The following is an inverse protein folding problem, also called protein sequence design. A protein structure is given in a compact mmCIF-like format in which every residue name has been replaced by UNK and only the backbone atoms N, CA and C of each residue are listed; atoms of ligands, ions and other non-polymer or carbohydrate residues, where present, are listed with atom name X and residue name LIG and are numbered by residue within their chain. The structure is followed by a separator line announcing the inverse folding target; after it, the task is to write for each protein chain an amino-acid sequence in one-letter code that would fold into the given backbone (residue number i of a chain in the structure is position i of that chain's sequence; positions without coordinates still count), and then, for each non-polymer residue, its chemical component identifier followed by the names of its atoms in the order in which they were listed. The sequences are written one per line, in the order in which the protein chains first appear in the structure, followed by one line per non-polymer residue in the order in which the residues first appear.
data_IF_476417039923
#
_entry.id   IF_476417039923
#
_cell.length_a   1.000
_cell.length_b   1.000
_cell.length_c   1.000
_cell.angle_alpha   90.00
_cell.angle_beta   90.00
_cell.angle_gamma   90.00
#
_symmetry.space_group_name_H-M   'P 1'
#
loop_
_entity.id
_entity.type
_entity.pdbx_description
1 polymer ?
#
# COMPACT_ATOMS: atom_id res chain seq x y z
N UNK A 1 -7.65 16.65 -17.94
CA UNK A 1 -8.51 16.60 -17.14
C UNK A 1 -8.18 14.50 -16.23
N UNK A 2 -7.87 14.41 -14.77
CA UNK A 2 -7.90 13.72 -13.94
C UNK A 2 -8.36 12.55 -14.39
N UNK A 3 -8.00 11.25 -14.86
CA UNK A 3 -8.77 9.83 -14.85
C UNK A 3 -9.51 9.53 -13.72
N UNK A 4 -10.53 9.34 -13.68
CA UNK A 4 -11.33 9.03 -12.20
C UNK A 4 -10.82 7.77 -11.71
N UNK A 5 -10.57 7.46 -10.74
CA UNK A 5 -10.05 6.32 -10.29
C UNK A 5 -11.37 5.28 -10.46
N UNK A 6 -10.80 4.05 -11.11
CA UNK A 6 -11.96 2.81 -11.23
C UNK A 6 -10.93 2.36 -10.12
N UNK A 7 -12.14 1.33 -9.58
CA UNK A 7 -11.57 0.75 -8.21
C UNK A 7 -12.11 -1.05 -8.69
N UNK A 8 -11.34 -2.07 -8.62
CA UNK A 8 -11.50 -3.22 -9.82
C UNK A 8 -11.62 -4.67 -8.28
N UNK A 9 -12.64 -5.63 -8.32
CA UNK A 9 -12.59 -6.60 -7.27
C UNK A 9 -11.65 -7.50 -7.42
N UNK A 10 -10.89 -8.22 -6.26
CA UNK A 10 -10.09 -9.10 -6.24
C UNK A 10 -10.02 -10.32 -7.52
N UNK A 11 -11.67 -10.53 -7.60
CA UNK A 11 -11.57 -11.58 -8.02
C UNK A 11 -10.96 -11.68 -9.90
N UNK A 12 -11.91 -10.23 -10.27
CA UNK A 12 -11.14 -9.06 -11.50
C UNK A 12 -9.90 -9.21 -11.92
N UNK A 13 -9.06 -8.94 -10.97
CA UNK A 13 -7.52 -8.59 -10.90
C UNK A 13 -6.86 -10.24 -10.72
N UNK A 14 -7.49 -10.74 -10.33
CA UNK A 14 -6.98 -12.46 -10.49
C UNK A 14 -7.44 -12.75 -11.84
N UNK A 15 -7.98 -12.65 -12.68
CA UNK A 15 -9.17 -12.81 -13.66
C UNK A 15 -7.82 -12.22 -15.06
N UNK A 16 -7.87 -11.12 -14.34
CA UNK A 16 -6.28 -10.39 -15.79
C UNK A 16 -5.13 -11.10 -15.39
N UNK A 17 -4.65 -11.72 -14.40
CA UNK A 17 -3.51 -11.93 -14.41
C UNK A 17 -3.31 -13.46 -14.70
N UNK A 18 -4.23 -14.51 -14.56
CA UNK A 18 -4.40 -15.24 -15.37
C UNK A 18 -4.49 -15.25 -16.56
N UNK A 19 -5.06 -14.69 -17.20
CA UNK A 19 -4.94 -14.28 -18.77
C UNK A 19 -3.63 -13.92 -18.99
N UNK A 20 -2.60 -13.19 -18.72
CA UNK A 20 -0.95 -12.67 -18.37
C UNK A 20 -0.57 -14.14 -18.28
N UNK A 21 -0.89 -15.20 -17.34
CA UNK A 21 0.01 -15.94 -17.40
C UNK A 21 -0.58 -17.28 -18.11
N UNK A 22 -1.46 -17.71 -18.56
CA UNK A 22 -1.78 -18.02 -19.57
C UNK A 22 -1.00 -17.78 -21.25
N UNK A 23 -0.33 -16.78 -21.54
CA UNK A 23 0.34 -16.47 -22.52
C UNK A 23 0.00 -15.09 -22.87
N UNK A 24 -1.34 -14.30 -22.82
CA UNK A 24 -1.63 -12.93 -23.54
C UNK A 24 -0.77 -12.02 -23.40
N UNK A 25 -0.77 -11.14 -24.04
CA UNK A 25 0.31 -9.82 -23.93
C UNK A 25 -0.53 -8.89 -22.80
N UNK A 26 0.61 -7.96 -22.49
CA UNK A 26 0.02 -7.11 -21.50
C UNK A 26 -0.73 -6.12 -22.31
N UNK A 27 0.13 -5.83 -23.57
CA UNK A 27 -0.59 -4.47 -24.14
C UNK A 27 -2.34 -5.02 -24.83
N UNK A 28 -2.44 -6.35 -24.95
CA UNK A 28 -3.28 -6.89 -25.60
C UNK A 28 -4.65 -6.59 -24.68
N UNK A 29 -4.62 -7.63 -23.19
CA UNK A 29 -4.83 -7.34 -21.95
C UNK A 29 -5.52 -5.78 -21.52
N UNK A 30 -4.44 -4.92 -21.65
CA UNK A 30 -4.45 -3.88 -21.29
C UNK A 30 -5.26 -2.38 -22.47
N UNK A 31 -5.32 -3.05 -23.41
CA UNK A 31 -6.68 -2.36 -24.59
C UNK A 31 -8.02 -3.30 -24.83
N UNK A 32 -8.03 -4.35 -24.18
CA UNK A 32 -9.78 -5.21 -24.21
C UNK A 32 -10.62 -4.52 -23.07
N UNK A 33 -9.48 -4.80 -21.89
CA UNK A 33 -10.23 -4.23 -20.71
C UNK A 33 -10.08 -3.08 -20.43
N UNK A 34 -9.77 -2.01 -21.13
CA UNK A 34 -9.57 -0.54 -20.57
C UNK A 34 -9.18 -0.41 -19.29
N UNK A 35 -7.57 -1.13 -19.31
CA UNK A 35 -7.08 -1.27 -18.19
C UNK A 35 -6.05 -0.17 -18.44
N UNK A 36 -5.01 0.69 -17.37
CA UNK A 36 -3.76 0.93 -18.01
C UNK A 36 -2.71 0.42 -17.35
N UNK A 37 -1.52 0.10 -18.32
CA UNK A 37 -0.46 -0.66 -18.64
C UNK A 37 0.07 -0.96 -16.95
N UNK A 38 0.47 0.02 -16.42
CA UNK A 38 0.89 0.62 -15.02
C UNK A 38 0.10 -0.59 -13.98
N UNK A 39 -1.22 -0.15 -13.83
CA UNK A 39 -2.08 -0.87 -13.19
C UNK A 39 -2.05 -2.46 -13.37
N UNK A 40 -2.08 -2.86 -14.28
CA UNK A 40 -2.22 -4.19 -14.61
C UNK A 40 -0.69 -4.61 -14.31
N UNK A 41 0.52 -4.14 -14.30
CA UNK A 41 1.86 -4.82 -13.91
C UNK A 41 1.95 -4.52 -12.19
N UNK A 42 1.24 -3.85 -11.90
CA UNK A 42 1.30 -3.79 -10.52
C UNK A 42 0.38 -5.16 -10.09
N UNK A 43 -0.57 -5.17 -10.55
CA UNK A 43 -1.74 -6.95 -9.96
C UNK A 43 -0.74 -8.20 -10.24
N UNK A 44 0.20 -7.90 -11.37
CA UNK A 44 1.25 -9.05 -11.59
C UNK A 44 2.31 -9.24 -11.03
N UNK A 45 2.84 -7.97 -10.19
CA UNK A 45 3.69 -8.13 -9.46
C UNK A 45 3.24 -8.53 -8.03
N UNK A 46 2.26 -7.74 -7.34
CA UNK A 46 1.69 -8.27 -6.61
C UNK A 46 0.73 -9.51 -6.31
N UNK A 47 0.39 -10.08 -7.20
CA UNK A 47 -0.26 -11.27 -7.16
C UNK A 47 1.32 -12.63 -7.49
N UNK A 48 2.49 -12.22 -7.80
CA UNK A 48 3.16 -13.15 -7.82
C UNK A 48 4.41 -12.38 -6.29
N UNK A 49 4.23 -11.95 -5.69
CA UNK A 49 5.27 -11.60 -4.80
C UNK A 49 4.46 -12.16 -3.20
N UNK A 50 2.80 -11.73 -3.27
CA UNK A 50 2.18 -12.85 -2.12
C UNK A 50 1.27 -13.17 -1.91
N UNK A 51 0.61 -13.04 -3.27
CA UNK A 51 -0.50 -13.55 -3.60
C UNK A 51 -1.83 -12.79 -3.67
N UNK A 52 -1.55 -12.18 -3.16
CA UNK A 52 -2.83 -10.63 -2.57
C UNK A 52 -3.14 -9.73 -3.21
N UNK A 53 -3.62 -8.76 -3.81
CA UNK A 53 -4.09 -7.35 -4.02
C UNK A 53 -4.04 -6.40 -3.19
N UNK A 54 -4.05 -6.43 -1.87
CA UNK A 54 -3.84 -5.79 -1.04
C UNK A 54 -2.66 -5.17 -0.60
N UNK A 55 -2.94 -3.47 -0.62
CA UNK A 55 -1.39 -2.71 -0.66
C UNK A 55 -0.69 -3.57 1.05
N UNK A 56 -1.30 -3.46 1.89
CA UNK A 56 -1.08 -3.92 3.19
C UNK A 56 0.23 -5.14 2.77
N UNK A 57 -0.84 -6.46 2.43
CA UNK A 57 0.46 -7.76 2.48
C UNK A 57 1.80 -7.91 1.55
N UNK A 58 1.53 -6.37 0.25
CA UNK A 58 2.70 -6.58 -0.28
C UNK A 58 3.77 -5.77 -0.16
N UNK A 59 3.77 -4.84 1.12
CA UNK A 59 4.86 -3.97 1.55
C UNK A 59 6.30 -4.88 1.97
N UNK A 60 7.24 -4.47 1.79
CA UNK A 60 7.96 -4.48 1.87
C UNK A 60 8.48 -4.79 3.48
N UNK A 61 9.59 -5.50 4.16
CA UNK A 61 10.26 -5.70 5.46
C UNK A 61 10.44 -4.44 5.80
N UNK A 62 11.21 -3.54 5.22
CA UNK A 62 11.85 -2.07 5.66
C UNK A 62 10.68 -1.30 5.40
N UNK A 63 9.23 -1.07 4.86
CA UNK A 63 8.33 -0.42 4.91
C UNK A 63 7.03 -0.55 5.73
N UNK A 64 7.37 -1.85 6.10
CA UNK A 64 6.43 -2.42 7.84
C UNK A 64 7.46 -1.92 9.01
N UNK A 65 8.70 -2.12 8.94
CA UNK A 65 9.34 -1.43 9.85
C UNK A 65 9.69 0.29 9.77
N UNK A 66 9.64 0.77 8.98
CA UNK A 66 9.63 2.11 8.66
C UNK A 66 7.92 2.64 9.07
N UNK A 67 7.04 1.72 8.82
CA UNK A 67 5.80 2.21 9.52
C UNK A 67 5.37 2.26 11.20
N UNK A 68 6.05 0.75 11.59
CA UNK A 68 6.19 0.88 13.24
C UNK A 68 7.30 2.01 13.80
N UNK A 69 8.43 2.35 13.34
CA UNK A 69 8.70 3.63 13.95
C UNK A 69 8.02 4.53 13.69
N UNK A 70 7.69 5.40 12.61
CA UNK A 70 6.89 6.09 12.41
C UNK A 70 5.92 6.08 13.87
N UNK A 71 4.99 5.12 14.01
CA UNK A 71 4.14 5.07 15.45
C UNK A 71 4.41 5.17 16.62
N UNK A 72 6.05 4.24 16.60
CA UNK A 72 6.60 4.65 18.07
C UNK A 72 7.34 6.17 17.83
N UNK A 73 7.68 6.59 17.47
CA UNK A 73 8.00 8.06 17.23
C UNK A 73 7.36 9.24 18.04
N UNK A 74 6.02 8.89 16.80
CA UNK A 74 4.79 9.40 17.65
C UNK A 74 4.58 9.54 19.14
N UNK A 75 3.99 8.07 19.42
CA UNK A 75 4.28 7.95 20.61
C UNK A 75 5.12 7.93 21.60
N UNK A 76 6.43 8.53 21.41
CA UNK A 76 7.28 8.98 21.89
C UNK A 76 7.57 10.60 22.10
N UNK A 77 6.97 10.78 20.95
CA UNK A 77 6.81 12.55 20.84
C UNK A 77 5.69 12.93 22.05
N UNK A 78 4.66 12.19 21.89
CA UNK A 78 3.29 12.18 22.67
C UNK A 78 3.73 12.11 24.36
N UNK A 79 4.45 10.98 24.78
CA UNK A 79 4.97 10.96 26.27
C UNK A 79 5.84 12.27 26.18
N UNK A 80 7.00 12.34 25.50
CA UNK A 80 7.77 13.62 25.52
C UNK A 80 6.82 15.16 26.11
N UNK A 81 5.99 15.13 25.41
CA UNK A 81 5.24 16.47 25.83
C UNK A 81 4.36 16.52 26.80
N UNK A 82 3.59 15.45 27.57
CA UNK A 82 2.95 14.98 28.28
C UNK A 82 4.09 15.28 29.73
N UNK A 83 5.09 14.89 29.54
CA UNK A 83 6.47 14.63 30.66
C UNK A 83 7.19 16.00 31.12
N UNK A 84 7.09 16.85 29.67
CA UNK A 84 7.31 18.31 29.69
C UNK A 84 6.23 18.99 30.66
N UNK A 85 4.99 19.04 30.74
CA UNK A 85 3.91 19.51 30.89
C UNK A 85 3.89 19.40 32.57
N UNK A 86 4.47 17.83 32.36
CA UNK A 86 4.28 17.83 34.20
C UNK A 86 5.37 18.47 34.87
N UNK A 87 6.68 18.50 34.18
CA UNK A 87 7.62 19.18 34.58
C UNK A 87 7.58 20.70 34.89
N UNK A 88 6.79 21.16 33.94
CA UNK A 88 6.78 22.86 34.12
C UNK A 88 5.07 22.92 35.51
N UNK A 89 4.74 21.48 35.88
CA UNK A 89 3.65 21.88 36.78
C UNK A 89 4.74 22.06 38.48
N UNK A 90 5.42 20.95 37.79
CA UNK A 90 6.20 20.39 39.19
C UNK A 90 6.86 21.72 39.92
N UNK A 91 7.99 22.43 38.64
CA UNK A 91 8.64 23.27 39.23
C UNK A 91 8.16 25.06 39.27
N UNK A 92 6.85 24.71 39.33
CA UNK A 92 6.37 26.07 39.76
C UNK A 92 5.34 25.68 41.13
N UNK A 93 6.19 25.25 41.99
CA UNK A 93 5.68 25.12 43.64
C UNK A 93 6.86 25.31 44.39
#
# INVERSE_FOLDING_TARGET
MPRQRRTFTPEFKLQMVKLYENGKSRADIAREYDLTPSGLDKWIKNHRATGSFAAKDNRTDAEIELEKLRKENQRLLMENDILKQAALIMGRK
#
